data_IF_237824237400
#
_entry.id   IF_237824237400
#
_cell.length_a   1.000
_cell.length_b   1.000
_cell.length_c   1.000
_cell.angle_alpha   90.00
_cell.angle_beta   90.00
_cell.angle_gamma   90.00
#
_symmetry.space_group_name_H-M   'P 1'
#
loop_
_entity.id
_entity.type
_entity.pdbx_description
1 polymer ?
#
# COMPACT_ATOMS: atom_id res chain seq x y z
N UNK A 1 4.28 -8.91 14.66
CA UNK A 1 3.53 -8.73 13.28
C UNK A 1 4.51 -7.84 12.06
N UNK A 2 4.87 -8.63 11.34
CA UNK A 2 5.45 -8.61 9.88
C UNK A 2 5.13 -8.00 8.33
N UNK A 3 5.09 -7.24 7.70
CA UNK A 3 4.72 -6.76 6.42
C UNK A 3 6.22 -6.28 5.85
N UNK A 4 5.85 -6.47 4.68
CA UNK A 4 6.79 -6.34 3.73
C UNK A 4 6.60 -4.95 2.59
N UNK A 5 7.30 -3.71 2.72
CA UNK A 5 7.08 -2.69 2.47
C UNK A 5 8.48 -1.89 2.00
N UNK A 6 7.95 -1.16 0.60
CA UNK A 6 9.55 -0.42 0.15
C UNK A 6 8.38 1.00 -0.12
N UNK A 7 9.35 1.95 0.24
CA UNK A 7 9.02 3.64 0.15
C UNK A 7 9.78 4.33 -0.89
N UNK A 8 9.28 4.80 -1.81
CA UNK A 8 9.82 5.60 -2.88
C UNK A 8 9.81 6.86 -2.61
N UNK A 9 10.76 7.67 -2.74
CA UNK A 9 10.38 9.07 -2.55
C UNK A 9 9.52 10.04 -4.10
N UNK A 10 10.08 9.55 -5.07
CA UNK A 10 9.09 9.54 -6.81
C UNK A 10 8.97 8.35 -7.46
N UNK A 11 7.88 8.76 -8.63
CA UNK A 11 7.12 7.72 -9.22
C UNK A 11 9.06 6.82 -10.14
N UNK A 12 9.74 7.43 -10.38
CA UNK A 12 11.03 7.12 -11.10
C UNK A 12 11.66 6.33 -10.22
N UNK A 13 12.13 6.44 -8.88
CA UNK A 13 12.65 5.75 -7.91
C UNK A 13 11.93 4.28 -7.90
N UNK A 14 10.43 4.26 -8.24
CA UNK A 14 9.39 3.34 -8.47
C UNK A 14 10.01 2.25 -10.02
N UNK A 15 9.63 3.28 -10.61
CA UNK A 15 10.13 3.07 -11.75
C UNK A 15 11.82 2.07 -12.48
N UNK A 16 12.69 2.71 -11.75
CA UNK A 16 13.94 2.25 -11.61
C UNK A 16 14.10 1.07 -11.48
N UNK A 17 12.81 0.83 -9.84
CA UNK A 17 13.18 -0.73 -8.70
C UNK A 17 12.54 -1.92 -9.01
N UNK A 18 10.76 -1.25 -9.61
CA UNK A 18 9.71 -2.18 -9.62
C UNK A 18 9.09 -1.54 -11.39
N UNK A 19 9.96 -1.97 -12.51
CA UNK A 19 9.41 -1.20 -13.60
C UNK A 19 8.12 -1.99 -14.07
N UNK A 20 7.78 -3.44 -14.06
CA UNK A 20 6.24 -4.14 -14.74
C UNK A 20 5.35 -3.23 -13.53
N UNK A 21 5.31 -3.20 -11.93
CA UNK A 21 4.97 -2.82 -11.35
C UNK A 21 4.37 -0.98 -11.15
N UNK A 22 5.38 -0.36 -11.72
CA UNK A 22 4.99 1.08 -12.32
C UNK A 22 4.34 0.89 -13.37
N UNK A 23 4.79 0.35 -14.18
CA UNK A 23 3.81 0.71 -15.92
C UNK A 23 2.49 -0.21 -15.18
N UNK A 24 2.05 -1.05 -14.65
CA UNK A 24 0.73 -1.22 -14.32
C UNK A 24 0.18 -0.29 -13.07
N UNK A 25 0.37 0.56 -12.58
CA UNK A 25 -0.20 1.58 -11.83
C UNK A 25 -0.51 2.91 -13.01
N UNK A 26 0.35 3.32 -13.81
CA UNK A 26 0.17 3.96 -14.74
C UNK A 26 -1.41 3.58 -15.73
N UNK A 27 -1.85 2.27 -16.13
CA UNK A 27 -2.29 1.78 -16.82
C UNK A 27 -3.50 1.90 -15.57
N UNK A 28 -3.84 1.48 -14.20
CA UNK A 28 -4.59 1.52 -13.79
C UNK A 28 -5.33 3.13 -13.76
N UNK A 29 -4.28 3.84 -13.63
CA UNK A 29 -4.69 5.37 -13.44
C UNK A 29 -5.08 5.66 -15.23
N UNK A 30 -5.41 5.11 -15.65
CA UNK A 30 -5.40 5.34 -17.60
C UNK A 30 -4.61 6.68 -17.83
N UNK A 31 -3.09 6.21 -17.61
CA UNK A 31 -2.25 6.81 -18.19
C UNK A 31 -1.35 6.29 -18.64
N UNK A 32 -0.05 6.80 -19.22
CA UNK A 32 0.56 6.43 -20.92
C UNK A 32 1.72 6.98 -20.16
N UNK A 33 2.95 6.01 -20.79
CA UNK A 33 4.41 6.13 -20.43
C UNK A 33 4.54 7.67 -20.92
N UNK A 34 3.71 8.11 -21.59
CA UNK A 34 4.04 9.85 -22.29
C UNK A 34 3.65 11.00 -20.78
N UNK A 35 3.28 10.72 -19.72
CA UNK A 35 2.43 11.32 -18.57
C UNK A 35 3.44 11.03 -17.79
N UNK A 36 4.66 10.40 -17.98
CA UNK A 36 5.61 10.50 -16.82
C UNK A 36 6.09 11.83 -16.28
N UNK A 37 6.11 12.15 -15.39
CA UNK A 37 6.30 13.55 -14.75
C UNK A 37 5.74 14.40 -15.40
N UNK A 38 4.48 14.60 -15.75
CA UNK A 38 3.65 15.50 -16.51
C UNK A 38 2.42 15.51 -14.64
N UNK A 39 1.94 14.28 -14.10
CA UNK A 39 1.16 14.31 -12.87
C UNK A 39 1.88 14.39 -11.51
N UNK A 40 1.50 15.64 -10.54
CA UNK A 40 1.47 16.49 -9.21
C UNK A 40 1.89 14.96 -8.26
N UNK A 41 1.25 13.72 -8.51
CA UNK A 41 1.59 12.76 -7.60
C UNK A 41 2.94 12.51 -7.66
N UNK A 42 3.63 12.17 -9.15
CA UNK A 42 4.79 11.66 -9.58
C UNK A 42 6.04 12.09 -8.84
N UNK A 43 6.03 12.96 -8.20
CA UNK A 43 6.58 13.77 -7.21
C UNK A 43 7.35 13.28 -6.05
N UNK A 44 5.53 13.08 -5.51
CA UNK A 44 5.67 12.79 -4.50
C UNK A 44 5.76 11.24 -3.79
N UNK A 45 6.20 10.81 -2.41
CA UNK A 45 6.53 10.07 -1.87
C UNK A 45 5.64 8.89 -2.25
N UNK A 46 6.13 7.69 -2.35
CA UNK A 46 4.83 5.98 -2.99
C UNK A 46 5.55 5.57 -1.68
N UNK A 47 4.39 4.89 -1.42
CA UNK A 47 4.31 3.38 -0.47
C UNK A 47 3.91 1.93 -1.40
N UNK A 48 4.81 1.08 -1.54
CA UNK A 48 4.40 -0.24 -2.39
C UNK A 48 4.28 -1.36 -1.27
N UNK A 49 3.18 -1.82 -1.07
CA UNK A 49 3.20 -3.29 -0.14
C UNK A 49 2.95 -4.33 -0.95
N UNK A 50 3.52 -5.76 -0.81
CA UNK A 50 3.29 -6.87 -1.58
C UNK A 50 2.25 -7.40 -1.96
N UNK A 51 1.08 -7.15 -1.23
CA UNK A 51 0.06 -7.74 -0.90
C UNK A 51 -0.95 -7.27 -0.17
N UNK A 52 -2.31 -6.94 -0.35
CA UNK A 52 -3.25 -6.37 0.53
C UNK A 52 -2.95 -7.54 1.83
N UNK A 53 -2.59 -8.42 2.41
CA UNK A 53 -2.03 -8.73 3.74
C UNK A 53 -1.10 -8.22 4.51
N UNK A 54 0.07 -7.34 3.54
CA UNK A 54 0.98 -6.76 4.24
C UNK A 54 0.50 -5.34 4.28
N UNK A 55 -0.32 -4.85 3.65
CA UNK A 55 -0.72 -3.22 3.59
C UNK A 55 -1.77 -3.11 4.55
N UNK A 56 -2.78 -4.58 4.94
CA UNK A 56 -3.75 -4.37 6.17
C UNK A 56 -2.35 -4.33 7.11
N UNK A 57 -1.54 -5.61 7.50
CA UNK A 57 -0.64 -5.24 8.33
C UNK A 57 -0.04 -3.84 9.23
N UNK A 58 0.22 -3.41 7.68
CA UNK A 58 0.91 -2.07 8.06
C UNK A 58 -0.26 -1.13 8.94
N UNK A 59 -1.46 -0.97 8.18
CA UNK A 59 -2.02 0.09 9.07
C UNK A 59 -2.86 -0.43 10.03
N UNK A 60 -2.50 -1.79 10.35
CA UNK A 60 -3.04 -2.25 11.99
C UNK A 60 -1.77 -1.74 13.14
N UNK A 61 -0.22 -1.80 12.55
CA UNK A 61 0.43 -1.54 13.18
C UNK A 61 1.01 -0.12 13.77
N UNK A 62 1.57 0.41 12.25
CA UNK A 62 1.73 1.50 12.22
C UNK A 62 1.66 2.91 11.23
N UNK A 63 -0.05 2.47 10.93
CA UNK A 63 -0.81 3.34 9.67
C UNK A 63 -1.88 3.50 11.20
N UNK A 64 -3.28 3.30 10.00
CA UNK A 64 -4.34 4.19 11.18
C UNK A 64 -4.81 3.76 12.40
N UNK A 65 -4.04 2.02 12.62
CA UNK A 65 -4.76 1.69 13.99
C UNK A 65 -3.24 1.40 15.06
N UNK A 66 -2.22 2.23 14.11
CA UNK A 66 -0.93 1.93 15.17
C UNK A 66 -1.38 2.88 16.65
N UNK A 67 -2.47 3.65 17.05
CA UNK A 67 -3.07 4.07 18.07
C UNK A 67 -3.10 2.67 19.40
N UNK A 68 -3.82 1.99 18.33
CA UNK A 68 -4.52 0.89 19.66
C UNK A 68 -3.30 -0.02 19.63
N UNK A 69 -2.32 0.17 19.39
CA UNK A 69 -1.11 -0.42 20.56
C UNK A 69 -1.15 -2.39 20.10
N UNK A 70 -1.37 -2.44 18.58
CA UNK A 70 -1.96 -3.92 18.80
C UNK A 70 -0.49 -4.65 18.50
N UNK A 71 0.72 -4.35 18.04
CA UNK A 71 1.44 -4.70 18.42
C UNK A 71 2.24 -5.29 19.21
N UNK A 72 1.69 -4.68 20.98
CA UNK A 72 2.25 -5.38 21.88
C UNK A 72 2.26 -6.77 22.21
N UNK A 73 2.80 -7.49 23.05
CA UNK A 73 3.06 -8.30 23.50
C UNK A 73 1.57 -8.96 24.13
N UNK A 74 1.07 -10.15 24.14
CA UNK A 74 -0.31 -10.81 24.60
C UNK A 74 0.46 -11.35 26.05
N UNK A 75 0.81 -12.12 26.12
CA UNK A 75 1.76 -13.07 26.99
C UNK A 75 0.96 -14.54 26.66
N UNK A 76 0.09 -15.05 27.82
CA UNK A 76 -0.45 -16.02 27.81
C UNK A 76 -1.99 -16.47 26.77
N UNK A 77 -2.63 -14.29 26.69
CA UNK A 77 -3.85 -14.40 26.16
C UNK A 77 -3.62 -14.34 24.73
N UNK A 78 -4.61 -15.00 23.90
CA UNK A 78 -4.86 -15.13 22.40
C UNK A 78 -4.39 -13.13 22.07
N UNK A 79 -3.58 -13.49 20.77
CA UNK A 79 -3.11 -12.67 20.02
C UNK A 79 -4.36 -12.50 18.82
N UNK A 80 -4.95 -10.89 19.06
CA UNK A 80 -6.05 -10.72 18.03
C UNK A 80 -5.79 -10.75 16.27
N UNK A 81 -4.69 -10.95 16.10
CA UNK A 81 -4.15 -10.92 14.71
C UNK A 81 -4.04 -12.26 14.16
N UNK A 82 -4.28 -13.13 14.99
CA UNK A 82 -4.26 -14.53 14.89
C UNK A 82 -5.77 -14.87 14.27
N UNK A 83 -7.12 -14.16 14.79
CA UNK A 83 -7.80 -14.14 14.11
C UNK A 83 -8.59 -13.23 13.34
N UNK A 84 -8.18 -12.53 12.79
CA UNK A 84 -8.51 -11.02 11.75
C UNK A 84 -7.81 -12.06 10.53
N UNK A 85 -8.78 -11.98 9.57
CA UNK A 85 -8.52 -12.16 7.92
C UNK A 85 -8.02 -11.23 7.65
N UNK A 86 -6.16 -10.93 7.45
CA UNK A 86 -5.77 -9.77 7.28
C UNK A 86 -6.12 -9.60 5.26
N UNK A 87 -6.13 -10.83 4.80
CA UNK A 87 -6.29 -10.81 3.43
C UNK A 87 -7.70 -9.60 2.82
N UNK A 88 -8.83 -9.82 3.80
CA UNK A 88 -10.14 -9.75 3.50
C UNK A 88 -10.08 -8.27 3.82
N UNK A 89 -9.74 -7.94 5.00
CA UNK A 89 -9.33 -6.67 5.92
C UNK A 89 -8.57 -5.45 4.95
N UNK A 90 -7.41 -6.08 4.25
CA UNK A 90 -6.84 -5.17 3.01
C UNK A 90 -7.80 -4.59 2.08
N UNK A 91 -7.86 -5.97 1.50
CA UNK A 91 -9.25 -5.30 0.26
C UNK A 91 -10.02 -4.81 1.05
N UNK A 92 -10.54 -4.66 1.85
CA UNK A 92 -12.05 -3.90 2.61
C UNK A 92 -11.36 -2.28 2.73
N UNK A 93 -10.01 -2.16 3.29
CA UNK A 93 -9.59 -1.12 3.40
C UNK A 93 -8.97 -0.26 1.89
N UNK A 94 -8.43 -0.77 1.25
CA UNK A 94 -8.34 -0.46 -0.07
C UNK A 94 -9.65 0.03 -0.36
N UNK A 95 -10.96 -0.67 -0.53
CA UNK A 95 -12.24 -0.19 -1.24
C UNK A 95 -12.59 1.09 -0.82
N UNK A 96 -12.58 1.43 0.90
CA UNK A 96 -13.13 2.47 1.97
C UNK A 96 -11.94 4.09 1.39
N UNK A 97 -10.62 3.12 1.36
CA UNK A 97 -9.83 4.92 0.72
C UNK A 97 -10.37 4.85 -0.78
N UNK A 98 -11.03 4.28 -1.60
CA UNK A 98 -11.55 4.53 -3.46
C UNK A 98 -10.53 4.43 -3.47
N UNK A 99 -10.65 5.23 -4.69
CA UNK A 99 -9.36 5.09 -5.77
C UNK A 99 -8.17 6.64 -5.97
N UNK A 100 -8.10 7.18 -4.50
CA UNK A 100 -8.08 8.34 -4.33
C UNK A 100 -6.42 8.44 -4.00
N UNK A 101 -5.46 7.58 -3.31
CA UNK A 101 -4.69 7.50 -2.76
C UNK A 101 -3.98 5.95 -2.72
N UNK A 102 -4.73 5.13 -3.05
CA UNK A 102 -4.59 3.51 -3.07
C UNK A 102 -4.83 3.09 -4.06
N UNK A 103 -3.84 1.81 -4.85
CA UNK A 103 -4.40 1.30 -6.07
C UNK A 103 -4.22 -0.22 -5.61
N UNK A 104 -4.86 -1.41 -5.82
CA UNK A 104 -4.44 -2.45 -5.80
C UNK A 104 -4.49 -2.80 -7.27
N UNK A 105 -3.14 -3.56 -7.38
CA UNK A 105 -2.98 -3.81 -9.05
C UNK A 105 -2.78 -5.49 -9.49
N UNK A 106 -3.44 -5.87 -10.88
CA UNK A 106 -3.14 -6.81 -11.02
C UNK A 106 -2.00 -7.74 -10.79
N UNK A 107 -0.85 -7.50 -9.95
CA UNK A 107 -0.02 -8.63 -10.11
C UNK A 107 -0.45 -8.85 -8.39
N UNK A 108 -1.38 -8.00 -7.78
CA UNK A 108 -1.19 -8.35 -6.35
C UNK A 108 -0.86 -7.23 -5.21
N UNK A 109 0.41 -6.88 -5.95
CA UNK A 109 0.93 -5.29 -5.31
C UNK A 109 0.00 -4.12 -4.99
N UNK A 110 -0.03 -3.33 -4.10
CA UNK A 110 -0.62 -2.36 -3.36
C UNK A 110 -0.09 -1.27 -3.59
N UNK A 111 -0.21 -0.02 -4.47
CA UNK A 111 0.27 1.35 -3.89
C UNK A 111 -0.60 2.32 -3.59
N UNK A 112 0.14 2.97 -2.40
CA UNK A 112 -0.52 4.55 -1.95
C UNK A 112 0.50 5.45 -2.48
N UNK A 113 -0.57 6.47 -2.03
CA UNK A 113 0.73 8.45 -1.98
C UNK A 113 0.12 8.83 -0.75
N UNK A 114 0.55 9.77 -1.04
CA UNK A 114 0.75 10.65 0.22
C UNK A 114 -0.04 11.78 -0.03
N UNK A 115 -0.68 12.05 -1.16
CA UNK A 115 -1.60 13.38 -1.29
C UNK A 115 -2.51 12.62 -2.21
N UNK A 116 -2.70 11.97 -2.79
CA UNK A 116 -3.47 11.37 -3.75
C UNK A 116 -2.95 11.23 -5.31
N UNK A 117 -3.84 10.21 -6.33
CA UNK A 117 -3.50 11.04 -7.86
C UNK A 117 -3.89 11.74 -8.04
#
# INVERSE_FOLDING_TARGET
MYYCSRVYDNFNELMESKYETAMLLLKELGLTRKDIGKEPWMGDELRLFFSPTHYALYELTDGLYGECDLNRGFGIYPNPFDYIDTEHFGEDLIEVRGNRACRLLPNGNVVTTVYGW
#
